data_IF_761591805095
#
_entry.id   IF_761591805095
#
_cell.length_a   1.000
_cell.length_b   1.000
_cell.length_c   1.000
_cell.angle_alpha   90.00
_cell.angle_beta   90.00
_cell.angle_gamma   90.00
#
_symmetry.space_group_name_H-M   'P 1'
#
loop_
_entity.id
_entity.type
_entity.pdbx_description
1 polymer ?
#
# COMPACT_ATOMS: atom_id res chain seq x y z
N UNK A 1 -18.49 -13.99 -17.62
CA UNK A 1 -18.22 -14.59 -16.38
C UNK A 1 -16.57 -14.79 -16.46
N UNK A 2 -15.94 -15.72 -17.12
CA UNK A 2 -14.56 -15.21 -17.25
C UNK A 2 -13.43 -14.28 -16.72
N UNK A 3 -14.25 -12.74 -17.49
CA UNK A 3 -13.25 -11.61 -16.91
C UNK A 3 -12.90 -11.37 -15.59
N UNK A 4 -14.07 -11.26 -15.05
CA UNK A 4 -14.63 -10.91 -13.55
C UNK A 4 -13.81 -11.60 -12.81
N UNK A 5 -13.41 -13.09 -12.87
CA UNK A 5 -12.47 -13.66 -12.15
C UNK A 5 -10.89 -13.76 -12.13
N UNK A 6 -10.71 -12.86 -13.43
CA UNK A 6 -9.36 -12.39 -13.62
C UNK A 6 -9.05 -10.85 -12.86
N UNK A 7 -9.86 -10.49 -12.86
CA UNK A 7 -10.04 -9.11 -12.42
C UNK A 7 -10.17 -8.90 -10.89
N UNK A 8 -10.79 -10.08 -10.56
CA UNK A 8 -10.69 -10.35 -8.83
C UNK A 8 -9.44 -10.80 -8.27
N UNK A 9 -9.07 -11.97 -8.90
CA UNK A 9 -7.66 -11.99 -8.38
C UNK A 9 -6.25 -11.19 -8.49
N UNK A 10 -6.44 -10.46 -9.66
CA UNK A 10 -6.01 -9.42 -9.67
C UNK A 10 -6.15 -8.48 -8.30
N UNK A 11 -7.10 -8.14 -8.36
CA UNK A 11 -7.47 -6.79 -7.27
C UNK A 11 -7.17 -7.25 -5.76
N UNK A 12 -7.11 -8.95 -5.36
CA UNK A 12 -6.58 -9.10 -4.08
C UNK A 12 -5.07 -9.66 -3.82
N UNK A 13 -4.51 -9.93 -5.37
CA UNK A 13 -3.33 -9.53 -5.49
C UNK A 13 -2.53 -8.18 -5.02
N UNK A 14 -2.79 -6.96 -6.13
CA UNK A 14 -2.69 -5.47 -5.45
C UNK A 14 -2.93 -5.12 -4.28
N UNK A 15 -4.27 -5.83 -3.68
CA UNK A 15 -4.21 -5.49 -2.22
C UNK A 15 -2.99 -6.16 -0.90
N UNK A 16 -3.29 -7.30 -1.02
CA UNK A 16 -1.78 -7.57 -0.79
C UNK A 16 -0.35 -6.94 -0.72
N UNK A 17 -0.37 -6.43 -2.01
CA UNK A 17 1.24 -6.02 -2.63
C UNK A 17 1.45 -4.37 -1.83
N UNK A 18 0.09 -4.03 -1.78
CA UNK A 18 0.23 -2.56 -0.87
C UNK A 18 0.44 -2.64 0.88
N UNK A 19 -0.59 -3.65 1.56
CA UNK A 19 -0.27 -3.61 2.49
C UNK A 19 1.23 -4.38 3.15
N UNK A 20 1.36 -4.85 1.78
CA UNK A 20 2.74 -5.37 2.23
C UNK A 20 4.21 -4.19 2.26
N UNK A 21 3.85 -3.56 1.40
CA UNK A 21 4.72 -2.06 1.44
C UNK A 21 4.58 -1.56 2.86
N UNK A 22 3.56 -1.35 2.80
CA UNK A 22 2.96 -0.61 4.42
C UNK A 22 3.52 -1.07 5.71
N UNK A 23 4.01 -2.64 5.59
CA UNK A 23 4.45 -3.25 6.45
C UNK A 23 5.66 -3.13 6.46
N UNK A 24 7.08 -3.08 4.85
CA UNK A 24 7.96 -2.70 4.75
C UNK A 24 8.38 -0.97 5.41
N UNK A 25 7.03 -0.42 4.85
CA UNK A 25 7.80 0.80 5.35
C UNK A 25 7.60 1.24 6.55
N UNK A 26 6.89 0.76 7.38
CA UNK A 26 7.05 1.17 9.19
C UNK A 26 8.04 0.35 9.65
N UNK A 27 8.58 -1.03 9.09
CA UNK A 27 9.84 -1.29 9.34
C UNK A 27 11.02 -0.58 8.97
N UNK A 28 11.23 -0.06 8.12
CA UNK A 28 12.53 1.07 7.44
C UNK A 28 11.92 2.50 8.01
N UNK A 29 11.14 2.82 8.73
CA UNK A 29 11.12 3.87 9.29
C UNK A 29 11.63 3.35 10.72
N UNK A 30 11.27 2.21 11.28
CA UNK A 30 11.75 2.17 13.17
C UNK A 30 13.14 1.68 12.88
N UNK A 31 13.50 0.78 11.94
CA UNK A 31 15.23 0.82 11.67
C UNK A 31 16.00 2.06 11.26
N UNK A 32 15.56 3.15 10.68
CA UNK A 32 16.36 4.56 10.04
C UNK A 32 15.88 5.01 11.58
N UNK A 33 15.44 5.43 12.62
CA UNK A 33 15.46 5.88 13.37
C UNK A 33 16.28 5.25 14.72
N UNK A 34 16.45 4.09 14.57
CA UNK A 34 17.40 3.46 15.12
C UNK A 34 18.85 3.57 14.88
N UNK A 35 18.94 3.47 13.71
CA UNK A 35 19.90 4.01 12.89
C UNK A 35 20.74 5.62 13.08
N UNK A 36 19.63 6.56 13.24
CA UNK A 36 20.00 7.80 13.58
C UNK A 36 20.43 7.87 14.72
N UNK A 37 19.62 7.30 16.13
CA UNK A 37 20.20 7.01 16.96
C UNK A 37 21.76 6.65 17.39
N UNK A 38 22.41 6.03 16.53
CA UNK A 38 23.61 5.47 16.22
C UNK A 38 24.16 6.36 15.27
N UNK A 39 24.43 7.81 15.74
CA UNK A 39 25.10 9.17 14.75
C UNK A 39 25.11 8.73 13.12
N UNK A 40 24.25 7.73 12.72
CA UNK A 40 24.24 7.80 11.35
C UNK A 40 23.01 8.72 10.97
N UNK A 41 22.98 9.60 11.01
CA UNK A 41 22.38 10.60 10.47
C UNK A 41 21.59 10.37 9.03
N UNK A 42 22.70 10.21 8.23
CA UNK A 42 22.02 10.77 6.71
C UNK A 42 21.64 8.93 6.34
N UNK A 43 22.34 8.15 6.49
CA UNK A 43 21.92 6.59 6.57
C UNK A 43 19.95 6.62 6.98
N UNK A 44 20.14 7.01 8.03
CA UNK A 44 19.10 6.54 8.92
C UNK A 44 17.42 7.38 7.88
N UNK A 45 18.24 8.69 7.77
CA UNK A 45 17.44 9.85 7.15
C UNK A 45 16.71 8.73 6.19
N UNK A 46 17.72 8.23 5.43
CA UNK A 46 17.18 7.52 4.04
C UNK A 46 16.21 6.73 4.30
N UNK A 47 16.50 5.70 5.17
CA UNK A 47 15.63 4.91 5.42
C UNK A 47 14.29 5.10 5.84
N UNK A 48 14.04 6.11 6.92
CA UNK A 48 12.81 6.55 7.20
C UNK A 48 12.20 7.33 6.04
N UNK A 49 13.12 8.46 5.29
CA UNK A 49 12.63 8.56 3.88
C UNK A 49 12.00 7.13 2.54
N UNK A 50 12.66 6.34 2.76
CA UNK A 50 12.24 5.37 2.02
C UNK A 50 10.83 4.44 2.40
N UNK A 51 11.10 4.43 3.51
CA UNK A 51 9.94 3.77 4.58
C UNK A 51 9.00 4.76 4.59
N UNK A 52 8.83 6.25 4.55
CA UNK A 52 7.50 7.00 4.33
C UNK A 52 7.10 6.82 2.83
N UNK A 53 7.96 6.81 2.25
CA UNK A 53 7.38 6.36 0.77
C UNK A 53 6.51 5.33 0.54
N UNK A 54 7.45 4.09 1.07
CA UNK A 54 6.29 2.79 1.29
C UNK A 54 5.22 2.77 1.62
N UNK A 55 4.88 3.81 2.54
CA UNK A 55 3.69 3.90 3.39
C UNK A 55 2.84 4.97 2.51
N UNK A 56 2.99 5.67 1.74
CA UNK A 56 2.59 6.56 1.51
C UNK A 56 1.67 5.52 0.11
N UNK A 57 2.89 5.39 -0.81
CA UNK A 57 2.58 4.62 -1.64
C UNK A 57 1.46 3.72 -1.46
N UNK A 58 1.63 2.37 -0.20
CA UNK A 58 0.64 1.33 0.18
C UNK A 58 -0.59 2.50 0.52
N UNK A 59 -1.04 3.43 1.39
CA UNK A 59 -1.86 3.36 1.68
C UNK A 59 -3.06 4.28 0.41
N UNK A 60 -2.28 5.01 -0.59
CA UNK A 60 -3.12 5.38 -1.49
C UNK A 60 -3.29 4.59 -2.78
N UNK A 61 -2.71 3.40 -2.60
CA UNK A 61 -2.92 1.70 -3.41
C UNK A 61 -4.43 1.48 -2.51
N UNK A 62 -4.08 1.22 -1.27
CA UNK A 62 -5.53 0.92 -0.55
C UNK A 62 -6.59 1.73 -0.80
N UNK A 63 -6.49 3.52 -1.02
CA UNK A 63 -7.46 4.44 -0.85
C UNK A 63 -8.27 3.61 -2.16
N UNK A 64 -7.82 3.76 -3.66
CA UNK A 64 -7.94 3.95 -4.64
C UNK A 64 -8.29 2.23 -5.08
N UNK A 65 -8.02 1.05 -4.41
CA UNK A 65 -9.20 -0.14 -4.57
C UNK A 65 -10.17 0.31 -3.28
N UNK A 66 -10.27 1.20 -2.28
CA UNK A 66 -11.31 1.16 -1.53
C UNK A 66 -12.31 1.51 -2.36
N UNK A 67 -12.05 2.78 -3.03
CA UNK A 67 -12.97 3.98 -4.02
C UNK A 67 -13.63 2.61 -5.16
N UNK A 68 -12.79 2.08 -6.25
CA UNK A 68 -12.97 1.63 -7.32
C UNK A 68 -14.29 0.52 -6.66
N UNK A 69 -14.07 -0.38 -5.48
CA UNK A 69 -14.83 -1.53 -4.63
C UNK A 69 -16.25 -0.65 -4.74
N UNK A 70 -16.25 0.30 -4.20
CA UNK A 70 -17.12 1.12 -3.87
C UNK A 70 -18.19 1.89 -5.24
N UNK A 71 -17.33 1.97 -6.47
CA UNK A 71 -17.91 2.45 -8.07
C UNK A 71 -18.45 1.00 -8.41
N UNK A 72 -17.48 -0.20 -7.87
CA UNK A 72 -18.33 -1.34 -8.94
C UNK A 72 -19.87 -1.63 -7.80
N UNK A 73 -19.96 -1.59 -6.73
CA UNK A 73 -21.37 -2.00 -5.70
C UNK A 73 -22.46 -0.85 -6.58
N UNK A 74 -21.96 0.35 -6.74
CA UNK A 74 -23.09 1.20 -6.89
C UNK A 74 -23.65 1.02 -8.50
N UNK A 75 -22.55 0.39 -9.20
CA UNK A 75 -22.75 0.30 -10.92
C UNK A 75 -24.15 -1.11 -11.21
N UNK A 76 -23.84 -2.13 -9.91
CA UNK A 76 -24.65 -3.18 -10.11
C UNK A 76 -25.97 -2.84 -9.22
N UNK A 77 -26.28 -2.07 -8.94
CA UNK A 77 -27.26 -1.68 -7.70
C UNK A 77 -28.58 -0.80 -9.09
N UNK A 78 -27.66 -0.64 -10.22
CA UNK A 78 -28.69 0.39 -11.03
C UNK A 78 -28.96 -0.63 -12.46
N UNK A 79 -28.62 -1.28 -12.49
CA UNK A 79 -28.71 -2.51 -13.47
C UNK A 79 -29.99 -4.05 -12.85
N UNK A 80 -30.62 -3.96 -11.94
CA UNK A 80 -31.52 -4.38 -11.83
C UNK A 80 -32.80 -3.73 -11.22
#
# INVERSE_FOLDING_TARGET
MEKDIGLWRHWSFWGFHFVFHLMLGIVAISAGIAVIMNDQILSGLGLVGAGLFAVLNGGAGCIELWKSKKSRRSRINISQ
#
